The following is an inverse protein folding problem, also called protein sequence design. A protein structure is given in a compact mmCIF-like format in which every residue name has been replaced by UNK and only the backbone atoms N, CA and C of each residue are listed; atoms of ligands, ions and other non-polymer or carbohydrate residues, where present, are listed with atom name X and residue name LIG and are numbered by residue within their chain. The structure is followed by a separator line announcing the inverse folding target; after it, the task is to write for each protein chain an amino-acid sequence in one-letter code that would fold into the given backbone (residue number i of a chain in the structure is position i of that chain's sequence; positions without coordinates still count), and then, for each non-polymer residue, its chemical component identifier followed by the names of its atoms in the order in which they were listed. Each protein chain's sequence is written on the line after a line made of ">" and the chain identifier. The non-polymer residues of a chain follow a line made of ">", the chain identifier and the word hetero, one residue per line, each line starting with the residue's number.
data_IF_133978852650
#
_entry.id   IF_133978852650
#
_cell.length_a   1.000
_cell.length_b   1.000
_cell.length_c   1.000
_cell.angle_alpha   90.00
_cell.angle_beta   90.00
_cell.angle_gamma   90.00
#
_symmetry.space_group_name_H-M   'P 1'
#
loop_
_entity.id
_entity.type
_entity.pdbx_description
1 polymer ?
#
# COMPACT_ATOMS: atom_id res chain seq x y z
N UNK A 1 -35.96 10.14 24.45
CA UNK A 1 -34.54 10.68 23.36
C UNK A 1 -33.34 10.20 24.45
N UNK A 2 -33.23 9.94 25.52
CA UNK A 2 -31.80 10.13 26.25
C UNK A 2 -31.26 8.65 26.48
N UNK A 3 -31.83 7.98 26.35
CA UNK A 3 -31.23 6.35 26.24
C UNK A 3 -31.24 5.73 25.14
N UNK A 4 -31.63 6.39 23.82
CA UNK A 4 -31.03 5.96 22.69
C UNK A 4 -29.81 6.01 22.43
N UNK A 5 -29.07 7.49 22.87
CA UNK A 5 -27.86 7.90 22.23
C UNK A 5 -26.96 7.34 23.43
N UNK A 6 -27.27 7.02 24.98
CA UNK A 6 -26.29 6.06 25.67
C UNK A 6 -25.79 4.67 24.98
N UNK A 7 -27.46 3.80 24.23
CA UNK A 7 -27.26 2.83 24.41
C UNK A 7 -26.13 2.74 22.84
N UNK A 8 -26.18 3.45 21.81
CA UNK A 8 -25.39 3.63 20.45
C UNK A 8 -24.12 4.09 20.91
N UNK A 9 -23.81 4.78 21.80
CA UNK A 9 -22.81 5.31 21.98
C UNK A 9 -21.75 4.04 23.59
N UNK A 10 -22.59 3.34 23.77
CA UNK A 10 -21.84 1.72 24.34
C UNK A 10 -21.66 0.58 23.36
N UNK A 11 -22.87 0.77 22.51
CA UNK A 11 -22.14 -0.54 20.95
C UNK A 11 -21.00 0.38 20.41
N UNK A 12 -20.57 1.86 20.26
CA UNK A 12 -19.80 2.00 19.52
C UNK A 12 -18.41 1.78 20.43
N UNK A 13 -18.68 2.34 21.77
CA UNK A 13 -17.24 1.71 23.03
C UNK A 13 -17.34 0.24 22.45
N UNK A 14 -18.08 -0.67 22.74
CA UNK A 14 -17.54 -2.10 22.32
C UNK A 14 -17.19 -2.67 21.04
N UNK A 15 -17.56 -1.88 19.97
CA UNK A 15 -17.12 -2.21 18.66
C UNK A 15 -15.70 -1.43 18.51
N UNK A 16 -15.26 -0.51 18.93
CA UNK A 16 -13.78 0.33 19.23
C UNK A 16 -13.23 -0.68 20.08
N UNK A 17 -13.66 -1.01 21.04
CA UNK A 17 -12.78 -2.38 21.64
C UNK A 17 -12.35 -3.98 21.15
N UNK A 18 -13.41 -4.42 20.62
CA UNK A 18 -13.16 -5.41 19.55
C UNK A 18 -12.45 -4.85 18.66
N UNK A 19 -12.49 -3.79 17.55
CA UNK A 19 -11.68 -3.40 16.75
C UNK A 19 -10.13 -3.39 17.41
N UNK A 20 -9.65 -2.78 18.91
CA UNK A 20 -8.24 -2.76 19.16
C UNK A 20 -7.90 -4.10 19.77
N UNK A 21 -8.86 -4.75 20.49
CA UNK A 21 -8.29 -5.66 20.27
C UNK A 21 -7.82 -7.06 19.23
N UNK A 22 -8.66 -7.24 18.00
CA UNK A 22 -8.56 -7.44 16.89
C UNK A 22 -6.80 -6.72 16.05
N UNK A 23 -6.70 -5.63 16.57
CA UNK A 23 -5.53 -4.79 16.44
C UNK A 23 -4.04 -5.62 17.26
N UNK A 24 -4.77 -5.50 18.25
CA UNK A 24 -3.23 -6.08 19.11
C UNK A 24 -3.10 -7.36 19.34
N UNK A 25 -4.14 -7.84 19.00
CA UNK A 25 -3.80 -9.69 18.40
C UNK A 25 -1.98 -9.96 18.04
N UNK A 26 -1.77 -11.20 18.45
CA UNK A 26 -0.06 -11.32 17.99
C UNK A 26 0.07 -11.97 15.98
N UNK A 27 0.73 -12.03 16.12
CA UNK A 27 1.04 -12.23 14.74
C UNK A 27 0.22 -13.82 14.11
N UNK A 28 -0.05 -14.58 14.96
CA UNK A 28 -0.77 -15.84 14.71
C UNK A 28 -2.24 -15.69 14.84
N UNK A 29 -2.77 -15.30 15.15
CA UNK A 29 -4.39 -14.71 15.65
C UNK A 29 -4.83 -13.65 15.07
N UNK A 30 -4.00 -13.15 13.62
CA UNK A 30 -4.63 -12.38 13.02
C UNK A 30 -5.13 -13.42 11.62
N UNK A 31 -6.38 -12.97 11.55
CA UNK A 31 -7.32 -14.06 10.74
C UNK A 31 -6.60 -13.95 9.30
N UNK A 32 -5.59 -13.35 8.63
CA UNK A 32 -5.49 -13.53 7.53
C UNK A 32 -3.87 -14.28 7.24
N UNK A 33 -3.68 -14.88 8.87
CA UNK A 33 -2.58 -15.81 9.40
C UNK A 33 -2.73 -17.00 10.11
N UNK A 34 -4.08 -17.31 10.28
CA UNK A 34 -4.47 -18.67 10.77
C UNK A 34 -4.35 -19.82 9.81
N UNK A 35 -3.55 -20.59 10.45
CA UNK A 35 -2.97 -21.82 9.91
C UNK A 35 -1.75 -21.54 9.38
N UNK A 36 -1.21 -20.70 9.21
CA UNK A 36 0.44 -20.30 8.70
C UNK A 36 1.08 -20.47 9.38
N UNK A 37 2.19 -21.36 9.37
CA UNK A 37 3.66 -21.67 9.92
C UNK A 37 4.27 -20.43 9.85
N UNK A 38 5.13 -20.00 11.08
CA UNK A 38 6.16 -18.92 10.41
C UNK A 38 6.85 -18.62 9.04
N UNK A 39 7.27 -19.87 8.47
CA UNK A 39 7.97 -19.88 7.70
C UNK A 39 7.32 -19.21 6.38
N UNK A 40 5.78 -19.91 6.30
CA UNK A 40 5.06 -19.50 5.06
C UNK A 40 4.64 -18.03 4.87
N UNK A 41 4.81 -17.29 6.58
CA UNK A 41 4.39 -16.09 6.43
C UNK A 41 5.60 -15.16 5.96
N UNK A 42 6.76 -16.21 6.28
CA UNK A 42 7.93 -15.08 5.79
C UNK A 42 8.26 -15.07 4.47
N UNK A 43 7.99 -16.25 3.45
CA UNK A 43 7.93 -16.66 1.98
C UNK A 43 6.89 -15.39 1.46
N UNK A 44 5.52 -15.63 1.64
CA UNK A 44 4.63 -14.35 1.63
C UNK A 44 4.68 -12.81 1.40
N UNK A 45 5.82 -12.91 2.95
CA UNK A 45 6.12 -11.42 3.05
C UNK A 45 7.33 -10.80 2.03
N UNK A 46 8.03 -11.91 1.46
CA UNK A 46 9.26 -11.94 0.85
C UNK A 46 9.30 -12.00 -0.25
N UNK A 47 7.60 -12.58 -0.83
CA UNK A 47 6.97 -12.25 -2.49
C UNK A 47 6.63 -11.50 -2.52
N UNK A 48 6.20 -10.49 -1.45
CA UNK A 48 5.17 -8.99 -1.68
C UNK A 48 6.34 -8.04 -1.60
N UNK A 49 7.48 -8.30 -1.27
CA UNK A 49 8.64 -7.18 -1.33
C UNK A 49 9.53 -7.80 -2.62
N UNK A 50 9.17 -8.70 -3.22
CA UNK A 50 9.63 -8.99 -5.23
C UNK A 50 8.97 -8.57 -5.56
N UNK A 51 7.38 -8.32 -5.82
CA UNK A 51 6.44 -7.73 -6.35
C UNK A 51 6.84 -6.50 -6.18
N UNK A 52 6.78 -5.98 -4.79
CA UNK A 52 6.89 -4.32 -4.60
C UNK A 52 8.12 -3.98 -5.15
N UNK A 53 9.05 -4.28 -5.34
CA UNK A 53 10.58 -4.10 -5.86
C UNK A 53 10.61 -4.15 -7.22
N UNK A 54 9.13 -5.28 -8.20
CA UNK A 54 9.94 -5.19 -9.75
C UNK A 54 8.95 -3.84 -10.18
N UNK A 55 7.07 -3.80 -9.36
CA UNK A 55 6.70 -2.61 -9.81
C UNK A 55 7.11 -1.03 -9.29
N UNK A 56 8.15 -0.93 -8.65
CA UNK A 56 9.23 0.19 -8.17
C UNK A 56 9.89 0.12 -9.49
N UNK A 57 10.79 -0.89 -10.16
CA UNK A 57 11.91 -0.68 -11.30
C UNK A 57 10.95 -0.38 -12.49
N UNK A 58 9.49 -1.09 -12.46
CA UNK A 58 9.03 -0.62 -13.42
C UNK A 58 8.50 0.78 -13.33
N UNK A 59 8.01 1.24 -12.65
CA UNK A 59 7.58 2.45 -12.64
C UNK A 59 8.73 3.67 -12.78
N UNK A 60 9.99 3.13 -12.23
CA UNK A 60 11.10 3.92 -12.29
C UNK A 60 11.53 4.16 -13.61
N UNK A 61 11.62 2.55 -14.52
CA UNK A 61 11.68 3.03 -15.80
C UNK A 61 10.68 3.82 -16.51
N UNK A 62 9.77 3.38 -16.36
CA UNK A 62 8.30 4.66 -16.91
C UNK A 62 8.82 5.81 -17.00
N UNK A 63 9.38 6.21 -15.59
CA UNK A 63 9.32 7.84 -15.32
C UNK A 63 10.71 8.34 -15.94
N UNK A 64 11.69 7.47 -16.10
CA UNK A 64 12.58 7.63 -16.54
C UNK A 64 12.68 7.90 -18.82
N UNK A 65 11.51 7.17 -19.02
CA UNK A 65 10.84 6.79 -20.40
C UNK A 65 10.39 8.05 -20.58
N UNK A 66 9.82 8.93 -19.35
CA UNK A 66 9.08 9.72 -19.72
C UNK A 66 9.96 11.17 -19.61
N UNK A 67 10.44 10.79 -18.70
CA UNK A 67 11.74 12.19 -18.52
C UNK A 67 12.26 12.14 -19.66
N UNK A 68 13.05 11.43 -20.41
CA UNK A 68 13.79 11.09 -21.76
C UNK A 68 12.86 11.61 -23.09
N UNK A 69 12.12 11.36 -23.36
CA UNK A 69 10.92 11.62 -24.46
C UNK A 69 10.59 13.28 -24.03
N UNK A 70 10.54 13.99 -22.97
CA UNK A 70 10.40 15.58 -22.56
C UNK A 70 11.11 15.81 -23.15
N UNK A 71 12.59 15.91 -22.65
CA UNK A 71 13.98 16.09 -22.30
C UNK A 71 14.18 16.29 -24.06
N UNK A 72 14.12 15.16 -24.91
CA UNK A 72 14.17 14.78 -26.13
C UNK A 72 13.74 15.83 -27.32
N UNK A 73 12.10 16.12 -27.40
CA UNK A 73 11.19 17.05 -27.58
C UNK A 73 11.75 18.62 -27.54
N UNK A 74 12.58 18.84 -26.77
CA UNK A 74 13.29 20.05 -26.25
C UNK A 74 14.61 20.47 -27.50
N UNK A 75 15.37 19.36 -27.10
CA UNK A 75 16.50 19.55 -28.41
C UNK A 75 16.03 19.21 -29.14
N UNK A 76 14.96 18.92 -30.26
CA UNK A 76 14.18 18.94 -31.49
C UNK A 76 13.85 20.31 -32.04
N UNK A 77 13.80 20.77 -31.31
CA UNK A 77 12.68 22.23 -32.03
C UNK A 77 13.91 23.32 -32.02
N UNK A 78 15.21 23.23 -32.04
CA UNK A 78 15.55 24.79 -32.17
C UNK A 78 17.11 24.65 -32.68
N UNK A 79 16.83 24.28 -34.35
CA UNK A 79 17.99 24.72 -35.37
C UNK A 79 17.78 26.30 -35.77
N UNK A 80 18.31 27.40 -34.89
CA UNK A 80 18.68 28.34 -35.32
C UNK A 80 19.36 29.13 -36.55
N UNK A 81 19.98 27.97 -37.45
CA UNK A 81 21.03 28.05 -38.36
C UNK A 81 19.67 27.47 -39.82
N UNK A 82 19.01 26.81 -39.49
CA UNK A 82 17.87 26.48 -40.97
C UNK A 82 16.55 27.20 -41.40
N UNK A 83 16.52 28.49 -40.89
CA UNK A 83 15.73 29.55 -41.66
C UNK A 83 16.33 30.72 -42.31
#
# INVERSE_FOLDING_TARGET
>A
MTRGNQRDLARLKNMKKLEAQKKSQGANAKDGNSGLTTDKRLDRDADIMRKKQEEAARKKAEQEAAAAAASGKKVVKVDPLKL
#
